data_IF_687974351068
#
_entry.id   IF_687974351068
#
_cell.length_a   1.000
_cell.length_b   1.000
_cell.length_c   1.000
_cell.angle_alpha   90.00
_cell.angle_beta   90.00
_cell.angle_gamma   90.00
#
_symmetry.space_group_name_H-M   'P 1'
#
loop_
_entity.id
_entity.type
_entity.pdbx_description
1 polymer ?
#
# COMPACT_ATOMS: atom_id res chain seq x y z
N UNK A 1 30.47 -70.24 20.73
CA UNK A 1 29.79 -69.71 21.10
C UNK A 1 30.21 -68.54 21.43
N UNK A 2 30.11 -67.60 20.35
CA UNK A 2 30.28 -65.75 19.78
C UNK A 2 29.15 -65.12 19.80
N UNK A 3 28.46 -64.52 20.32
CA UNK A 3 27.34 -63.91 19.49
C UNK A 3 25.97 -63.18 20.29
N UNK A 4 26.30 -63.05 21.29
CA UNK A 4 25.40 -62.40 21.79
C UNK A 4 25.16 -61.38 23.35
N UNK A 5 26.80 -60.88 23.47
CA UNK A 5 27.08 -59.68 24.38
C UNK A 5 27.18 -58.43 24.11
N UNK A 6 27.39 -58.25 22.99
CA UNK A 6 27.51 -57.09 22.29
C UNK A 6 26.52 -56.26 21.37
N UNK A 7 25.28 -56.34 21.47
CA UNK A 7 23.68 -55.42 21.07
C UNK A 7 23.33 -54.77 22.25
N UNK A 8 23.17 -54.96 23.31
CA UNK A 8 22.52 -54.42 24.82
C UNK A 8 22.94 -52.95 24.70
N UNK A 9 24.42 -52.80 24.48
CA UNK A 9 24.54 -50.92 24.73
C UNK A 9 24.80 -50.48 23.35
N UNK A 10 24.55 -50.81 22.67
CA UNK A 10 24.51 -50.20 20.95
C UNK A 10 23.07 -49.93 20.65
N UNK A 11 22.30 -50.60 21.08
CA UNK A 11 20.79 -50.34 21.19
C UNK A 11 19.99 -49.40 22.19
N UNK A 12 21.10 -48.97 23.33
CA UNK A 12 21.05 -47.80 24.53
C UNK A 12 21.56 -47.04 23.67
N UNK A 13 22.56 -46.88 23.74
CA UNK A 13 22.77 -45.18 21.99
C UNK A 13 21.88 -45.40 21.15
N UNK A 14 21.40 -46.07 20.28
CA UNK A 14 20.65 -45.93 19.53
C UNK A 14 19.43 -45.12 20.34
N UNK A 15 18.88 -46.06 21.06
CA UNK A 15 17.71 -45.48 21.71
C UNK A 15 18.10 -43.34 22.22
N UNK A 16 19.11 -43.15 22.68
CA UNK A 16 19.80 -42.05 23.38
C UNK A 16 19.76 -40.75 22.01
N UNK A 17 20.19 -41.47 20.99
CA UNK A 17 20.54 -40.55 19.54
C UNK A 17 18.85 -40.35 19.14
N UNK A 18 18.37 -41.16 19.07
CA UNK A 18 16.87 -40.88 18.64
C UNK A 18 15.91 -40.34 18.95
N UNK A 19 16.02 -39.85 20.90
CA UNK A 19 15.40 -39.02 22.05
C UNK A 19 16.06 -37.47 20.97
N UNK A 20 17.16 -37.34 21.02
CA UNK A 20 17.89 -36.01 20.87
C UNK A 20 17.28 -35.57 19.20
N UNK A 21 17.38 -36.51 18.20
CA UNK A 21 16.92 -36.61 16.78
C UNK A 21 15.36 -35.73 16.91
N UNK A 22 14.71 -36.45 17.59
CA UNK A 22 13.34 -35.57 17.85
C UNK A 22 13.21 -34.22 19.34
N UNK A 23 14.21 -34.40 20.20
CA UNK A 23 14.29 -33.14 20.62
C UNK A 23 14.86 -32.04 19.95
N UNK A 24 15.25 -31.79 18.64
CA UNK A 24 16.12 -31.17 18.07
C UNK A 24 15.16 -30.97 16.83
N UNK A 25 13.99 -31.58 15.84
CA UNK A 25 12.85 -31.69 15.31
C UNK A 25 11.68 -30.81 16.26
N UNK A 26 11.48 -31.09 17.10
CA UNK A 26 10.47 -30.23 18.11
C UNK A 26 11.13 -28.97 18.56
N UNK A 27 12.38 -28.38 18.55
CA UNK A 27 12.79 -27.16 18.73
C UNK A 27 12.82 -26.60 17.63
N UNK A 28 13.58 -26.70 16.31
CA UNK A 28 13.20 -26.35 15.16
C UNK A 28 11.72 -26.49 14.57
N UNK A 29 10.68 -27.37 14.79
CA UNK A 29 9.24 -26.96 14.56
C UNK A 29 9.16 -25.52 15.64
N UNK A 30 9.02 -25.53 16.82
CA UNK A 30 8.93 -24.65 17.36
C UNK A 30 9.08 -23.24 17.72
N UNK A 31 10.60 -23.22 17.05
CA UNK A 31 11.26 -21.76 16.65
C UNK A 31 10.33 -21.66 15.36
N UNK A 32 10.53 -22.53 14.43
CA UNK A 32 9.45 -22.09 13.25
C UNK A 32 8.20 -21.31 13.56
N UNK A 33 7.66 -21.87 14.33
CA UNK A 33 6.14 -21.95 14.68
C UNK A 33 5.99 -20.33 15.50
N UNK A 34 7.16 -19.80 16.26
CA UNK A 34 7.34 -19.17 17.16
C UNK A 34 7.53 -17.91 15.86
N UNK A 35 9.08 -18.04 15.42
CA UNK A 35 8.83 -17.07 14.66
C UNK A 35 7.97 -16.39 13.45
N UNK A 36 7.28 -17.36 12.77
CA UNK A 36 5.93 -16.94 12.14
C UNK A 36 4.69 -16.09 13.17
N UNK A 37 5.14 -16.86 14.07
CA UNK A 37 3.40 -15.81 15.33
C UNK A 37 4.16 -14.42 15.50
N UNK A 38 5.41 -14.03 15.49
CA UNK A 38 6.16 -13.15 15.77
C UNK A 38 5.90 -12.16 15.18
N UNK A 39 6.51 -12.76 13.75
CA UNK A 39 5.97 -12.37 11.95
C UNK A 39 4.33 -11.54 11.91
N UNK A 40 3.73 -12.79 12.25
CA UNK A 40 2.32 -12.09 12.21
C UNK A 40 1.67 -11.25 13.02
N UNK A 41 2.33 -11.36 14.75
CA UNK A 41 2.01 -10.13 15.35
C UNK A 41 2.99 -8.59 15.07
N UNK A 42 3.64 -8.67 14.29
CA UNK A 42 3.94 -7.86 14.05
C UNK A 42 3.48 -7.11 12.61
N UNK A 43 3.09 -7.51 11.82
CA UNK A 43 1.95 -7.42 10.79
C UNK A 43 0.95 -6.80 11.43
N UNK A 44 0.59 -7.30 12.22
CA UNK A 44 -0.76 -7.50 12.84
C UNK A 44 -0.84 -5.47 13.33
N UNK A 45 0.89 -5.59 14.24
CA UNK A 45 0.58 -4.12 14.70
C UNK A 45 0.97 -3.03 13.75
N UNK A 46 1.96 -3.27 12.98
CA UNK A 46 1.84 -2.33 11.70
C UNK A 46 0.56 -2.46 10.70
N UNK A 47 -0.14 -3.45 10.54
CA UNK A 47 -1.35 -2.91 9.88
C UNK A 47 -2.20 -2.38 10.99
N UNK A 48 -2.33 -2.17 12.24
CA UNK A 48 -3.13 -1.34 13.46
C UNK A 48 -2.57 0.36 13.27
N UNK A 49 -1.41 0.41 13.23
CA UNK A 49 -0.52 1.67 13.47
C UNK A 49 -1.37 2.51 11.89
N UNK A 50 -1.10 1.73 10.52
CA UNK A 50 -1.67 2.69 9.59
C UNK A 50 -3.35 2.64 9.60
N UNK A 51 -3.91 1.89 10.18
CA UNK A 51 -5.24 1.84 10.29
C UNK A 51 -5.63 2.78 10.87
N UNK A 52 -4.88 3.42 12.23
CA UNK A 52 -5.20 4.59 13.48
C UNK A 52 -4.50 5.46 12.73
N UNK A 53 -3.64 5.38 11.93
CA UNK A 53 -3.06 7.07 10.81
C UNK A 53 -3.92 7.43 10.06
N UNK A 54 -4.78 6.25 9.32
CA UNK A 54 -5.62 6.69 7.97
C UNK A 54 -6.90 7.33 9.22
N UNK A 55 -7.30 6.84 10.52
CA UNK A 55 -8.63 7.80 11.12
C UNK A 55 -8.00 9.03 11.30
N UNK A 56 -7.17 9.29 11.81
CA UNK A 56 -6.11 10.47 12.63
C UNK A 56 -5.93 11.20 11.09
N UNK A 57 -6.20 11.46 10.38
CA UNK A 57 -5.60 12.09 8.62
C UNK A 57 -6.78 12.04 8.22
N UNK A 58 -8.21 11.55 8.85
CA UNK A 58 -9.24 11.77 8.07
C UNK A 58 -9.68 10.77 6.56
N UNK A 59 -8.40 10.10 6.31
CA UNK A 59 -8.76 9.47 5.17
C UNK A 59 -9.45 8.67 4.94
N UNK A 60 -10.35 8.09 5.85
CA UNK A 60 -11.27 6.99 6.10
C UNK A 60 -12.68 7.41 4.76
N UNK A 61 -12.25 8.90 5.07
CA UNK A 61 -13.67 9.78 4.32
C UNK A 61 -12.95 9.98 2.47
N UNK A 62 -13.92 9.84 1.89
CA UNK A 62 -12.96 10.36 0.25
C UNK A 62 -12.93 12.02 0.42
N UNK A 63 -13.52 12.73 1.05
CA UNK A 63 -13.69 14.01 0.70
C UNK A 63 -14.38 14.97 1.99
N UNK A 64 -13.22 16.42 2.21
CA UNK A 64 -14.02 17.09 3.45
C UNK A 64 -15.11 17.49 3.49
N UNK A 65 -15.66 17.40 2.88
CA UNK A 65 -17.30 17.52 3.21
C UNK A 65 -18.10 18.80 2.41
N UNK A 66 -17.39 19.19 2.21
CA UNK A 66 -17.56 20.87 1.72
C UNK A 66 -17.51 21.07 -0.16
N UNK A 67 -19.21 21.08 -0.32
CA UNK A 67 -19.39 21.22 -1.82
C UNK A 67 -19.20 22.29 -2.41
N UNK A 68 -18.94 23.37 -1.98
CA UNK A 68 -18.51 24.69 -2.14
C UNK A 68 -16.99 25.09 -2.70
N UNK A 69 -16.27 23.83 -2.04
CA UNK A 69 -14.84 23.45 -2.49
C UNK A 69 -14.73 23.18 -3.89
N UNK A 70 -13.43 23.55 -3.66
CA UNK A 70 -12.72 23.49 -5.22
C UNK A 70 -12.77 21.44 -5.24
N UNK A 71 -12.36 20.80 -4.27
CA UNK A 71 -12.59 18.86 -4.11
C UNK A 71 -14.18 18.98 -4.41
N UNK A 72 -15.24 19.77 -3.77
CA UNK A 72 -16.47 19.34 -3.63
C UNK A 72 -16.95 19.51 -4.76
N UNK A 73 -16.60 20.75 -5.96
CA UNK A 73 -17.03 20.89 -7.31
C UNK A 73 -16.30 19.69 -8.17
N UNK A 74 -14.88 19.83 -8.12
CA UNK A 74 -14.68 18.77 -8.75
C UNK A 74 -15.11 17.35 -8.72
N UNK A 75 -15.84 17.21 -7.38
CA UNK A 75 -16.56 15.19 -7.17
C UNK A 75 -17.94 15.82 -7.98
N UNK A 76 -18.77 16.97 -7.85
CA UNK A 76 -19.90 16.81 -9.03
C UNK A 76 -19.42 16.69 -10.35
N UNK A 77 -18.63 18.03 -11.04
CA UNK A 77 -17.99 17.67 -12.44
C UNK A 77 -17.76 16.37 -12.63
N UNK A 78 -16.56 15.67 -11.89
CA UNK A 78 -16.41 14.96 -11.82
C UNK A 78 -17.49 13.15 -12.17
N UNK A 79 -18.77 13.05 -11.03
CA UNK A 79 -19.77 12.43 -11.50
C UNK A 79 -20.82 12.44 -12.55
N UNK A 80 -21.19 14.09 -12.60
CA UNK A 80 -21.59 14.54 -14.09
C UNK A 80 -20.90 14.27 -15.27
N UNK A 81 -19.89 13.64 -15.67
CA UNK A 81 -18.99 13.28 -17.00
C UNK A 81 -19.07 11.89 -17.07
N UNK A 82 -18.66 10.96 -15.84
CA UNK A 82 -18.45 9.42 -16.17
C UNK A 82 -19.19 9.05 -15.03
N UNK A 83 -20.26 7.97 -15.34
CA UNK A 83 -20.63 6.63 -14.08
C UNK A 83 -19.91 5.69 -13.66
N UNK A 84 -18.62 5.73 -14.13
CA UNK A 84 -17.53 4.75 -14.20
C UNK A 84 -16.77 5.13 -12.54
N UNK A 85 -16.67 4.03 -11.89
CA UNK A 85 -16.35 3.89 -10.40
C UNK A 85 -14.50 4.12 -10.89
N UNK A 86 -14.01 2.97 -11.87
CA UNK A 86 -12.65 3.61 -11.77
C UNK A 86 -11.63 4.28 -12.73
N UNK A 87 -10.55 5.30 -12.39
CA UNK A 87 -10.58 6.42 -13.09
C UNK A 87 -8.95 6.06 -12.98
N UNK A 88 -8.05 6.80 -14.09
CA UNK A 88 -6.98 7.06 -14.09
C UNK A 88 -6.54 8.49 -13.71
N UNK A 89 -5.40 8.45 -12.88
CA UNK A 89 -5.07 9.90 -12.22
C UNK A 89 -3.65 9.71 -12.83
N UNK A 90 -3.18 10.96 -14.00
CA UNK A 90 -1.59 10.86 -14.32
C UNK A 90 -1.28 12.69 -13.82
N UNK A 91 -0.08 12.34 -13.50
CA UNK A 91 0.56 13.99 -13.39
C UNK A 91 1.43 13.87 -14.42
N UNK A 92 0.97 15.28 -15.35
CA UNK A 92 1.66 15.75 -16.73
C UNK A 92 2.40 16.74 -16.64
N UNK A 93 3.30 16.97 -16.37
CA UNK A 93 4.52 18.45 -15.60
C UNK A 93 3.87 19.29 -15.10
N UNK A 94 2.88 20.00 -15.37
CA UNK A 94 2.36 20.85 -14.37
C UNK A 94 1.04 21.18 -14.32
N UNK A 95 0.36 19.82 -14.43
CA UNK A 95 -1.22 19.43 -14.44
C UNK A 95 -1.14 18.13 -13.98
N UNK A 96 -2.31 17.79 -13.48
CA UNK A 96 -2.90 16.58 -12.65
C UNK A 96 -4.14 16.77 -13.68
N UNK A 97 -4.21 15.23 -14.33
CA UNK A 97 -5.11 15.19 -15.52
C UNK A 97 -5.81 13.72 -14.71
N UNK A 98 -7.06 14.09 -14.69
CA UNK A 98 -8.15 12.65 -14.51
C UNK A 98 -8.92 12.11 -15.52
N UNK A 99 -8.49 11.33 -15.82
CA UNK A 99 -9.51 10.39 -17.08
C UNK A 99 -10.13 9.20 -16.50
N UNK A 100 -11.78 9.29 -17.32
CA UNK A 100 -12.41 7.60 -16.89
C UNK A 100 -12.84 8.18 -18.21
N UNK A 101 -13.82 6.78 -18.57
CA UNK A 101 -14.35 6.35 -19.30
C UNK A 101 -16.14 7.00 -19.37
N UNK A 102 -16.82 7.50 -20.65
CA UNK A 102 -17.96 8.28 -20.46
C UNK A 102 -18.99 7.71 -20.02
N UNK A 103 -18.83 6.29 -20.10
CA UNK A 103 -20.01 5.62 -19.78
C UNK A 103 -19.57 4.23 -19.28
N UNK A 104 -20.10 3.27 -18.48
CA UNK A 104 -19.98 2.49 -17.53
C UNK A 104 -19.40 1.48 -18.56
N UNK A 105 -18.26 0.46 -18.45
CA UNK A 105 -17.26 -0.14 -19.15
C UNK A 105 -16.84 -1.15 -18.34
N UNK A 106 -17.32 -2.57 -19.14
CA UNK A 106 -16.60 -3.56 -17.94
C UNK A 106 -15.35 -4.23 -19.69
N UNK A 107 -15.28 -4.20 -20.43
CA UNK A 107 -13.89 -4.27 -21.29
C UNK A 107 -13.17 -3.19 -22.08
N UNK A 108 -11.89 -3.15 -22.42
CA UNK A 108 -11.87 -2.18 -23.09
C UNK A 108 -11.22 -0.68 -22.57
N UNK A 109 -11.60 -0.89 -21.35
CA UNK A 109 -11.56 0.55 -20.26
C UNK A 109 -10.58 1.24 -20.96
N UNK A 110 -9.37 1.05 -20.88
CA UNK A 110 -7.81 1.90 -21.08
C UNK A 110 -8.03 2.72 -22.02
N UNK A 111 -8.53 1.94 -23.52
CA UNK A 111 -8.75 2.61 -24.80
C UNK A 111 -9.87 3.57 -25.03
N UNK A 112 -10.72 3.67 -24.08
CA UNK A 112 -11.74 4.32 -23.99
C UNK A 112 -11.67 5.65 -23.11
N UNK A 113 -10.80 5.89 -22.40
CA UNK A 113 -10.30 7.08 -21.17
C UNK A 113 -10.61 8.10 -21.66
N UNK A 114 -10.99 8.92 -21.39
CA UNK A 114 -10.74 10.59 -21.83
C UNK A 114 -10.61 11.18 -20.43
N UNK A 115 -10.18 12.32 -20.59
CA UNK A 115 -9.32 13.13 -19.94
C UNK A 115 -10.70 13.43 -19.84
N UNK A 116 -11.19 13.98 -18.22
CA UNK A 116 -12.36 14.43 -17.71
C UNK A 116 -12.15 15.70 -16.72
N UNK A 117 -11.07 16.07 -16.64
CA UNK A 117 -10.82 17.22 -15.74
C UNK A 117 -9.61 17.36 -15.47
N UNK A 118 -8.74 18.30 -16.06
CA UNK A 118 -7.45 19.19 -15.81
C UNK A 118 -7.09 19.99 -14.61
N UNK A 119 -6.04 19.26 -13.38
CA UNK A 119 -5.71 20.77 -12.54
C UNK A 119 -4.58 21.28 -12.66
N UNK A 120 -4.28 22.29 -13.10
CA UNK A 120 -3.35 22.87 -12.49
C UNK A 120 -1.99 22.68 -11.44
N UNK A 121 -1.32 22.50 -11.59
CA UNK A 121 -0.24 22.02 -10.49
C UNK A 121 -0.11 23.15 -9.35
N UNK A 122 -0.47 24.44 -10.04
CA UNK A 122 -0.48 25.47 -8.71
C UNK A 122 -2.07 25.46 -7.82
N UNK A 123 -3.14 24.52 -8.66
CA UNK A 123 -4.16 24.88 -8.00
C UNK A 123 -4.76 23.56 -7.14
N UNK A 124 -3.93 22.43 -7.37
CA UNK A 124 -3.70 21.57 -6.15
C UNK A 124 -2.35 21.02 -6.23
N UNK A 125 -2.00 19.87 -5.27
CA UNK A 125 -0.81 19.11 -5.16
C UNK A 125 -1.40 17.42 -4.59
N UNK A 126 -0.91 16.88 -5.76
CA UNK A 126 -0.97 15.32 -5.23
C UNK A 126 -0.05 15.07 -3.93
N UNK A 127 -0.25 14.09 -2.60
CA UNK A 127 0.79 14.08 -2.27
C UNK A 127 0.58 12.40 -1.70
N UNK A 128 1.30 11.51 -1.01
CA UNK A 128 1.71 10.29 -0.29
C UNK A 128 1.04 10.80 0.87
N UNK A 129 -0.06 10.78 1.92
CA UNK A 129 -0.60 11.11 2.99
C UNK A 129 0.22 9.71 4.03
N UNK A 130 1.02 8.72 3.71
CA UNK A 130 1.23 7.88 4.93
C UNK A 130 2.67 7.42 4.11
N UNK A 131 3.67 8.02 3.96
CA UNK A 131 4.62 7.31 3.18
C UNK A 131 5.39 6.10 3.78
N UNK A 132 5.09 6.34 5.04
CA UNK A 132 5.99 5.66 6.22
C UNK A 132 5.33 3.70 6.06
N UNK A 133 3.91 3.75 5.25
CA UNK A 133 3.43 2.47 5.13
C UNK A 133 3.11 2.15 3.62
N UNK A 134 3.64 1.00 3.34
CA UNK A 134 2.16 0.47 2.25
C UNK A 134 1.03 0.98 2.58
N UNK A 135 0.68 1.56 1.45
CA UNK A 135 -0.99 2.30 1.11
C UNK A 135 -1.82 2.50 0.09
N UNK A 136 -2.64 2.43 -0.30
CA UNK A 136 -4.09 2.36 -1.47
C UNK A 136 -4.08 3.95 -1.64
N UNK A 137 -3.79 4.65 -0.75
CA UNK A 137 -4.47 6.22 -0.49
C UNK A 137 -3.33 7.46 -1.17
N UNK A 138 -3.61 8.22 -1.82
CA UNK A 138 -3.46 9.45 -2.06
C UNK A 138 -4.08 10.17 -1.98
N UNK A 139 -3.58 11.74 -1.46
CA UNK A 139 -4.63 13.16 -1.23
C UNK A 139 -3.97 14.08 -2.18
N UNK A 140 -5.33 14.35 -2.85
CA UNK A 140 -5.44 15.65 -3.74
C UNK A 140 -5.47 16.81 -2.99
N UNK A 141 -4.60 17.38 -2.68
CA UNK A 141 -5.19 19.17 -1.53
C UNK A 141 -5.36 20.04 -2.30
N UNK A 142 -6.56 20.84 -2.42
CA UNK A 142 -6.47 22.45 -3.38
C UNK A 142 -5.95 23.41 -2.32
N UNK A 143 -5.63 24.29 -3.29
CA UNK A 143 -5.05 26.01 -2.43
C UNK A 143 -6.39 26.38 -1.60
N UNK A 144 -7.59 26.00 -1.91
CA UNK A 144 -8.53 26.67 -1.17
C UNK A 144 -8.69 25.80 0.43
N UNK A 145 -7.93 24.97 0.57
CA UNK A 145 -7.91 23.92 1.52
C UNK A 145 -8.21 22.94 1.71
N UNK A 146 -9.35 22.87 0.60
CA UNK A 146 -10.31 21.64 0.39
C UNK A 146 -9.90 20.19 0.09
N UNK A 147 -10.03 19.10 -0.21
CA UNK A 147 -9.28 18.29 -0.16
C UNK A 147 -10.12 16.90 -0.68
N UNK A 148 -9.75 15.70 -1.31
CA UNK A 148 -10.00 15.08 -2.07
C UNK A 148 -9.01 13.24 -1.63
N UNK A 149 -9.43 12.34 -1.10
CA UNK A 149 -8.97 11.11 -0.84
C UNK A 149 -9.30 10.03 -2.54
N UNK A 150 -7.95 9.88 -2.94
CA UNK A 150 -8.17 8.84 -4.10
C UNK A 150 -7.93 7.27 -3.75
N UNK A 151 -7.96 6.90 -3.52
CA UNK A 151 -7.98 5.14 -3.56
C UNK A 151 -7.07 4.70 -4.69
N UNK A 152 -6.15 4.06 -4.91
CA UNK A 152 -5.45 3.81 -6.19
C UNK A 152 -5.66 1.98 -6.41
N UNK A 153 -5.67 1.26 -7.12
CA UNK A 153 -5.95 -0.60 -7.19
C UNK A 153 -4.90 -1.42 -6.68
N UNK A 154 -3.53 -0.67 -6.38
CA UNK A 154 -2.47 -1.16 -5.62
C UNK A 154 -2.12 -0.15 -4.56
N UNK A 155 -1.56 -1.41 -3.54
CA UNK A 155 -0.79 -0.46 -2.06
C UNK A 155 0.26 0.21 -2.66
N UNK A 156 1.07 0.13 -3.47
CA UNK A 156 2.07 1.43 -4.34
C UNK A 156 2.13 1.45 -5.39
N UNK A 157 0.79 2.05 -5.90
CA UNK A 157 1.32 2.59 -7.32
C UNK A 157 2.30 3.68 -8.07
N UNK A 158 2.88 3.40 -9.17
CA UNK A 158 3.70 4.30 -9.89
C UNK A 158 3.35 5.61 -9.18
N UNK A 159 2.81 6.53 -9.06
CA UNK A 159 2.61 7.38 -8.45
C UNK A 159 2.67 7.42 -6.54
N UNK A 160 3.08 7.06 -5.82
CA UNK A 160 3.73 6.66 -4.31
C UNK A 160 5.39 7.00 -4.90
N UNK A 161 5.72 5.55 -5.97
CA UNK A 161 6.85 5.36 -6.06
C UNK A 161 7.41 7.20 -6.64
N UNK A 162 6.77 7.71 -7.46
CA UNK A 162 7.27 8.79 -8.15
C UNK A 162 7.36 10.12 -6.55
N UNK A 163 6.33 10.02 -6.24
CA UNK A 163 6.33 11.14 -4.87
C UNK A 163 7.06 11.12 -4.30
N UNK A 164 7.51 9.81 -3.31
CA UNK A 164 8.67 9.66 -2.65
C UNK A 164 9.98 10.17 -3.30
N UNK A 165 10.33 9.93 -4.37
CA UNK A 165 11.54 10.67 -5.13
C UNK A 165 11.02 11.94 -5.07
N UNK A 166 9.77 12.47 -5.55
CA UNK A 166 9.81 14.14 -5.09
C UNK A 166 10.22 14.71 -3.93
N UNK A 167 10.05 13.53 -2.97
CA UNK A 167 10.17 14.25 -1.66
C UNK A 167 11.29 13.77 -0.85
N UNK A 168 12.34 13.40 -1.44
CA UNK A 168 13.74 13.07 -1.28
C UNK A 168 14.70 14.67 -1.80
N UNK A 169 14.89 15.00 -0.51
CA UNK A 169 15.50 16.53 -0.78
C UNK A 169 16.79 17.15 -1.45
N UNK A 170 17.24 16.06 -2.48
CA UNK A 170 18.42 15.58 -3.35
C UNK A 170 18.34 16.63 -4.23
N UNK A 171 17.26 16.90 -4.83
CA UNK A 171 17.44 17.18 -6.33
C UNK A 171 17.03 18.97 -6.36
N UNK A 172 16.68 19.64 -5.25
CA UNK A 172 16.55 20.91 -5.36
C UNK A 172 17.61 21.72 -5.73
N UNK A 173 18.76 21.33 -6.06
CA UNK A 173 20.28 21.45 -6.52
C UNK A 173 20.74 21.60 -8.04
N UNK A 174 19.91 20.67 -8.59
CA UNK A 174 20.93 20.31 -9.99
C UNK A 174 19.93 21.86 -11.34
N UNK A 175 18.56 22.13 -11.24
CA UNK A 175 18.13 22.92 -12.24
C UNK A 175 18.11 24.63 -12.23
N UNK A 176 19.43 24.78 -11.20
CA UNK A 176 20.24 26.25 -11.27
C UNK A 176 21.64 26.00 -12.15
N UNK A 177 21.76 25.79 -12.76
CA UNK A 177 22.91 25.63 -13.81
C UNK A 177 22.61 26.20 -14.92
#
# INVERSE_FOLDING_TARGET
>A
MLGVALGTPLLWIGKVLSLIGRAEEAVKRALSTTGEQERHRAAQLDRKRRDEAVVELGLDKAFDGDWNGAAGRLLLQWYSHSSHHQRLVALAGNRILLAAPPKRVSVRRDALMQVVAEIPAGDAVLADPLPEFENDRLLLRFQDGSWLTLTTEEWRSELHTYLARQQQPGDARAAEA
#
